data_IF_035481472920
#
_entry.id   IF_035481472920
#
_cell.length_a   1.000
_cell.length_b   1.000
_cell.length_c   1.000
_cell.angle_alpha   90.00
_cell.angle_beta   90.00
_cell.angle_gamma   90.00
#
_symmetry.space_group_name_H-M   'P 1'
#
loop_
_entity.id
_entity.type
_entity.pdbx_description
1 polymer ?
#
# COMPACT_ATOMS: atom_id res chain seq x y z
N UNK A 1 -5.42 -19.22 -1.20
CA UNK A 1 -4.66 -17.57 -0.38
C UNK A 1 -5.71 -16.37 -0.53
N UNK A 2 -6.08 -16.07 1.09
CA UNK A 2 -6.30 -14.70 1.36
C UNK A 2 -5.68 -13.48 1.87
N UNK A 3 -5.92 -12.78 1.96
CA UNK A 3 -5.43 -11.03 2.08
C UNK A 3 -5.86 -10.37 3.45
N UNK A 4 -5.28 -10.06 4.19
CA UNK A 4 -5.69 -9.30 5.45
C UNK A 4 -5.10 -8.25 5.20
N UNK A 5 -5.63 -7.24 5.89
CA UNK A 5 -5.18 -5.67 6.44
C UNK A 5 -4.88 -5.99 7.46
N UNK A 6 -4.14 -5.33 8.66
CA UNK A 6 -4.07 -5.21 9.77
C UNK A 6 -3.35 -4.06 10.10
N UNK A 7 -4.05 -3.42 11.07
CA UNK A 7 -3.86 -2.04 11.40
C UNK A 7 -2.95 -2.20 13.22
N UNK A 8 -1.91 -1.60 13.22
CA UNK A 8 -1.33 -1.53 14.53
C UNK A 8 -0.85 -0.80 15.09
N UNK A 9 -1.11 -0.64 16.55
CA UNK A 9 -0.96 0.59 16.97
C UNK A 9 0.32 0.23 17.96
N UNK A 10 1.56 1.08 17.71
CA UNK A 10 2.70 0.91 18.64
C UNK A 10 3.78 1.98 19.25
N UNK A 11 4.09 1.91 20.10
CA UNK A 11 4.61 3.12 20.72
C UNK A 11 5.83 3.87 19.49
N UNK A 12 5.80 4.79 19.47
CA UNK A 12 6.98 5.28 18.04
C UNK A 12 8.14 5.91 18.90
N UNK A 13 9.04 4.62 18.69
CA UNK A 13 9.97 4.34 19.55
C UNK A 13 11.01 3.77 18.47
N UNK A 14 12.29 3.86 18.53
CA UNK A 14 13.30 3.21 17.56
C UNK A 14 13.21 2.06 17.90
N UNK A 15 13.50 0.94 16.93
CA UNK A 15 13.41 -0.42 16.86
C UNK A 15 12.10 -0.95 16.64
N UNK A 16 11.33 -0.49 16.73
CA UNK A 16 9.80 -0.82 16.62
C UNK A 16 9.62 -1.69 15.09
N UNK A 17 9.60 -1.29 14.11
CA UNK A 17 9.14 -1.92 12.99
C UNK A 17 10.34 -3.20 12.60
N UNK A 18 11.66 -2.60 12.57
CA UNK A 18 12.36 -3.55 13.37
C UNK A 18 12.15 -5.26 13.92
N UNK A 19 11.36 -4.70 14.85
CA UNK A 19 10.76 -5.77 15.64
C UNK A 19 9.55 -6.60 15.08
N UNK A 20 8.58 -5.90 14.56
CA UNK A 20 7.45 -6.29 13.63
C UNK A 20 7.83 -6.79 12.32
N UNK A 21 8.71 -6.27 11.68
CA UNK A 21 9.48 -7.11 10.23
C UNK A 21 10.06 -8.04 10.60
N UNK A 22 10.63 -8.78 11.97
CA UNK A 22 11.80 -9.69 12.77
C UNK A 22 10.94 -10.61 12.95
N UNK A 23 9.88 -10.36 13.68
CA UNK A 23 8.66 -11.38 13.84
C UNK A 23 7.75 -11.80 12.26
N UNK A 24 7.64 -11.08 11.38
CA UNK A 24 6.95 -11.85 10.34
C UNK A 24 8.21 -12.46 9.66
N UNK A 25 9.23 -12.17 9.31
CA UNK A 25 10.85 -12.66 8.43
C UNK A 25 10.85 -14.35 9.43
N UNK A 26 10.88 -14.56 10.78
CA UNK A 26 11.23 -15.38 11.00
C UNK A 26 10.25 -16.54 11.35
N UNK A 27 8.98 -16.11 11.11
CA UNK A 27 8.21 -16.70 11.00
C UNK A 27 7.70 -17.58 8.99
N UNK A 28 8.01 -16.72 8.52
CA UNK A 28 8.05 -16.87 7.29
C UNK A 28 6.85 -16.18 6.75
N UNK A 29 5.79 -15.24 7.36
CA UNK A 29 4.99 -14.64 7.04
C UNK A 29 5.39 -13.71 6.15
N UNK A 30 4.47 -13.46 4.64
CA UNK A 30 4.57 -12.20 3.57
C UNK A 30 4.06 -11.11 4.30
N UNK A 31 4.45 -10.29 3.80
CA UNK A 31 4.43 -8.40 4.16
C UNK A 31 4.10 -8.22 2.68
N UNK A 32 2.72 -7.80 1.89
CA UNK A 32 2.91 -7.53 0.13
C UNK A 32 3.07 -6.12 0.52
N UNK A 33 2.65 -5.02 1.53
CA UNK A 33 2.64 -3.68 1.80
C UNK A 33 3.15 -3.08 3.34
N UNK A 34 3.30 -2.47 3.82
CA UNK A 34 3.52 -1.89 4.78
C UNK A 34 3.30 -0.39 4.84
N UNK A 35 2.66 0.37 5.57
CA UNK A 35 2.91 1.70 5.32
C UNK A 35 2.85 2.21 7.35
N UNK A 36 3.46 3.02 7.97
CA UNK A 36 3.95 3.53 8.76
C UNK A 36 3.90 5.12 9.01
N UNK A 37 3.37 5.67 10.26
CA UNK A 37 3.22 7.56 10.57
C UNK A 37 2.68 7.47 11.68
N UNK A 38 3.25 8.46 12.27
CA UNK A 38 2.81 8.95 13.21
C UNK A 38 1.22 9.44 13.67
N UNK A 39 0.93 9.05 14.76
CA UNK A 39 -0.66 8.89 14.69
C UNK A 39 -0.84 11.04 15.10
N UNK A 40 -1.96 11.28 15.73
CA UNK A 40 -2.42 12.62 16.18
C UNK A 40 -1.62 12.77 17.28
N UNK A 41 -1.57 11.93 18.24
CA UNK A 41 -0.44 11.51 19.52
C UNK A 41 0.68 10.87 19.23
N UNK A 42 1.51 11.80 19.07
CA UNK A 42 2.99 11.91 18.84
C UNK A 42 3.80 10.59 19.87
N UNK A 43 3.31 10.47 20.76
CA UNK A 43 3.69 8.54 21.33
C UNK A 43 3.31 7.51 20.92
N UNK A 44 2.54 7.65 19.82
CA UNK A 44 2.19 6.20 19.14
C UNK A 44 2.54 6.46 17.80
N UNK A 45 2.70 5.41 16.49
CA UNK A 45 3.04 5.30 15.39
C UNK A 45 1.59 4.41 15.22
N UNK A 46 1.45 4.27 14.29
CA UNK A 46 0.09 3.53 13.37
C UNK A 46 0.90 2.78 12.17
N UNK A 47 0.50 1.40 12.33
CA UNK A 47 1.33 1.02 11.35
C UNK A 47 0.21 0.10 10.45
N UNK A 48 -0.13 -0.02 9.09
CA UNK A 48 -0.50 -1.08 8.21
C UNK A 48 0.15 -2.09 7.53
N UNK A 49 -0.05 -3.11 7.48
CA UNK A 49 0.29 -4.10 6.93
C UNK A 49 -0.72 -4.95 5.77
N UNK A 50 -0.64 -5.13 4.78
CA UNK A 50 -1.10 -6.27 4.05
C UNK A 50 -0.36 -7.28 4.24
N UNK A 51 -1.16 -8.58 4.13
CA UNK A 51 -0.65 -9.68 4.54
C UNK A 51 -1.24 -10.93 4.13
N UNK A 52 -0.33 -12.14 3.06
CA UNK A 52 -1.65 -12.72 2.39
C UNK A 52 -0.63 -14.37 3.27
N UNK A 53 -1.69 -15.27 3.44
CA UNK A 53 -1.77 -16.56 3.73
C UNK A 53 -3.21 -17.71 3.81
N UNK A 54 -2.87 -18.45 4.30
CA UNK A 54 -4.26 -19.32 5.04
C UNK A 54 -4.48 -18.67 5.91
N UNK A 55 -6.01 -18.99 6.50
CA UNK A 55 -6.78 -18.27 7.43
C UNK A 55 -6.11 -18.79 9.04
N UNK A 56 -5.67 -20.17 9.13
CA UNK A 56 -4.34 -20.57 10.14
C UNK A 56 -3.24 -19.85 10.30
N UNK A 57 -2.80 -19.00 9.00
CA UNK A 57 -1.10 -18.36 9.52
C UNK A 57 -2.01 -17.12 9.25
N UNK A 58 -3.01 -16.62 9.28
CA UNK A 58 -3.20 -15.05 9.38
C UNK A 58 -4.19 -14.48 10.51
N UNK A 59 -4.58 -15.46 11.34
CA UNK A 59 -5.40 -15.98 12.64
C UNK A 59 -3.78 -15.94 13.84
N UNK A 60 -2.67 -16.81 13.62
CA UNK A 60 -1.48 -16.99 14.49
C UNK A 60 -0.84 -15.15 13.94
N UNK A 61 -0.51 -14.78 12.86
CA UNK A 61 0.15 -13.23 12.61
C UNK A 61 -0.83 -12.22 14.18
N UNK A 62 -2.18 -12.27 13.83
CA UNK A 62 -2.57 -11.41 14.87
C UNK A 62 -2.56 -11.44 16.36
N UNK A 63 -2.26 -12.87 16.73
CA UNK A 63 -1.76 -13.06 17.74
C UNK A 63 -0.19 -13.06 18.56
N UNK A 64 0.28 -13.60 17.38
CA UNK A 64 2.07 -13.19 17.64
C UNK A 64 2.57 -11.79 17.83
N UNK A 65 1.55 -10.61 16.95
CA UNK A 65 2.06 -9.64 17.10
C UNK A 65 1.37 -8.74 18.05
N UNK A 66 0.19 -9.35 18.83
CA UNK A 66 -0.43 -8.62 19.69
C UNK A 66 0.56 -8.92 21.13
N UNK A 67 1.96 -9.84 20.98
CA UNK A 67 2.44 -9.96 22.63
C UNK A 67 3.73 -9.39 22.60
N UNK A 68 4.21 -8.82 21.55
CA UNK A 68 5.45 -7.60 21.30
C UNK A 68 4.73 -6.71 22.46
N UNK A 69 5.82 -6.62 23.05
CA UNK A 69 6.03 -5.09 23.86
C UNK A 69 5.36 -3.97 23.60
N UNK A 70 6.07 -3.42 22.44
CA UNK A 70 5.98 -2.43 22.10
C UNK A 70 4.15 -2.39 21.15
N UNK A 71 3.47 -3.07 20.99
CA UNK A 71 2.16 -3.17 20.48
C UNK A 71 0.95 -2.93 21.82
N UNK A 72 0.42 -1.70 21.27
CA UNK A 72 -0.70 -1.23 21.92
C UNK A 72 -1.80 -1.42 21.41
N UNK A 73 -2.10 -1.81 20.33
CA UNK A 73 -3.56 -2.71 19.89
C UNK A 73 -3.12 -3.28 18.32
N UNK A 74 -3.88 -4.33 18.22
CA UNK A 74 -4.06 -4.69 16.51
C UNK A 74 -5.21 -5.07 16.59
N UNK A 75 -5.93 -4.44 15.01
CA UNK A 75 -6.93 -5.06 14.87
C UNK A 75 -7.31 -5.50 13.26
N UNK A 76 -7.59 -6.62 12.50
CA UNK A 76 -8.11 -6.81 11.00
C UNK A 76 -9.46 -5.44 10.92
N UNK A 77 -8.98 -4.88 9.22
CA UNK A 77 -9.16 -3.97 8.74
C UNK A 77 -10.52 -4.82 7.93
N UNK A 78 -11.75 -5.27 8.24
CA UNK A 78 -12.39 -5.81 7.40
C UNK A 78 -13.34 -4.95 5.66
N UNK A 79 -13.21 -5.99 5.08
CA UNK A 79 -13.57 -5.10 3.56
C UNK A 79 -14.83 -4.44 4.26
N UNK A 80 -16.13 -4.83 4.74
CA UNK A 80 -16.99 -4.71 4.57
C UNK A 80 -17.24 -3.54 6.08
N UNK A 81 -16.69 -3.72 6.59
CA UNK A 81 -16.27 -2.11 7.84
C UNK A 81 -15.36 -0.92 7.41
N UNK A 82 -14.63 -1.23 6.75
CA UNK A 82 -13.58 -0.40 6.65
C UNK A 82 -13.26 -0.22 5.30
N UNK A 83 -12.45 1.50 5.21
CA UNK A 83 -12.18 1.99 3.97
C UNK A 83 -10.99 1.98 3.72
N UNK A 84 -10.34 1.64 2.40
CA UNK A 84 -9.18 1.68 1.84
C UNK A 84 -9.17 2.31 1.04
N UNK A 85 -8.23 3.09 1.00
CA UNK A 85 -7.60 3.89 -0.08
C UNK A 85 -5.88 3.97 -0.18
N UNK A 86 -5.18 3.96 -1.85
CA UNK A 86 -4.21 3.90 -1.84
C UNK A 86 -3.79 5.23 -2.87
N UNK A 87 -1.91 5.24 -1.97
CA UNK A 87 -1.92 6.99 -3.50
C UNK A 87 -0.89 5.90 -4.37
N UNK A 88 -0.93 5.87 -6.13
CA UNK A 88 -0.01 5.16 -6.70
C UNK A 88 0.32 6.35 -7.51
N UNK A 89 1.80 6.60 -7.68
CA UNK A 89 2.56 7.31 -8.34
C UNK A 89 3.21 6.63 -9.61
N UNK A 90 2.89 6.94 -10.96
CA UNK A 90 3.44 5.96 -11.93
C UNK A 90 3.93 6.88 -13.11
N UNK A 91 5.20 6.58 -13.27
CA UNK A 91 5.84 7.26 -14.60
C UNK A 91 5.59 6.16 -15.27
N UNK A 92 5.30 7.11 -16.73
CA UNK A 92 4.81 6.42 -17.61
C UNK A 92 5.74 6.78 -19.22
N UNK A 93 6.14 6.03 -19.96
CA UNK A 93 7.47 6.70 -20.68
C UNK A 93 6.41 7.39 -21.97
N UNK A 94 6.13 7.92 -22.71
CA UNK A 94 5.39 8.65 -23.38
C UNK A 94 6.10 10.30 -24.23
N UNK A 95 6.27 9.99 -25.44
CA UNK A 95 6.55 10.82 -26.30
C UNK A 95 5.59 12.03 -26.29
N UNK A 96 5.88 12.96 -27.52
CA UNK A 96 4.85 14.00 -27.57
C UNK A 96 3.39 13.43 -28.43
N UNK A 97 4.01 12.42 -29.32
CA UNK A 97 2.75 11.90 -29.89
C UNK A 97 1.76 10.95 -29.08
N UNK A 98 2.35 10.16 -27.93
CA UNK A 98 1.64 9.44 -27.08
C UNK A 98 0.86 9.97 -25.95
N UNK A 99 1.50 11.35 -25.47
CA UNK A 99 1.15 12.03 -23.99
C UNK A 99 -0.54 12.05 -24.44
N UNK A 100 -0.90 12.44 -25.55
CA UNK A 100 -2.92 12.32 -25.55
C UNK A 100 -2.87 11.30 -25.11
N UNK A 101 -2.91 9.97 -25.26
CA UNK A 101 -3.13 9.29 -24.92
C UNK A 101 -2.83 8.33 -23.60
N UNK A 102 -2.22 9.07 -23.14
CA UNK A 102 -1.90 8.53 -21.52
C UNK A 102 -2.89 9.46 -20.38
N UNK A 103 -2.92 10.91 -21.31
CA UNK A 103 -3.93 12.25 -20.72
C UNK A 103 -5.49 11.44 -20.55
N UNK A 104 -5.61 10.80 -21.91
CA UNK A 104 -6.99 10.54 -22.05
C UNK A 104 -7.25 9.74 -20.60
N UNK A 105 -6.57 8.59 -20.68
CA UNK A 105 -6.95 7.50 -19.56
C UNK A 105 -7.01 8.10 -17.88
N UNK A 106 -5.88 9.10 -17.92
CA UNK A 106 -5.58 9.45 -16.79
C UNK A 106 -7.39 10.55 -16.46
N UNK A 107 -8.21 11.59 -17.15
CA UNK A 107 -8.78 11.79 -17.12
C UNK A 107 -10.06 10.99 -16.53
N UNK A 108 -10.04 9.96 -16.85
CA UNK A 108 -11.02 8.63 -16.91
C UNK A 108 -10.73 8.20 -15.70
N UNK A 109 -10.03 8.10 -15.19
CA UNK A 109 -10.16 7.82 -14.03
C UNK A 109 -9.91 8.53 -12.77
N UNK A 110 -9.64 10.11 -13.00
CA UNK A 110 -9.81 10.87 -12.06
C UNK A 110 -7.86 11.39 -11.41
N UNK A 111 -7.09 10.55 -12.35
CA UNK A 111 -5.94 11.42 -12.19
C UNK A 111 -5.26 12.16 -12.32
N UNK A 112 -4.01 12.98 -11.73
CA UNK A 112 -3.51 13.96 -12.19
C UNK A 112 -2.45 13.68 -12.41
N UNK A 113 -1.71 14.34 -13.91
CA UNK A 113 -0.77 14.28 -13.98
C UNK A 113 -0.02 15.88 -13.21
N UNK A 114 1.11 14.73 -12.35
CA UNK A 114 1.89 16.24 -11.50
C UNK A 114 3.48 16.61 -12.30
N UNK A 115 4.01 16.07 -13.57
CA UNK A 115 4.64 16.06 -14.27
C UNK A 115 5.19 15.12 -15.68
N UNK A 116 5.71 16.50 -16.33
CA UNK A 116 5.81 16.46 -17.46
C UNK A 116 7.12 16.54 -17.88
N UNK A 117 7.71 15.45 -19.00
CA UNK A 117 9.22 15.42 -19.06
C UNK A 117 9.15 15.51 -20.66
N UNK A 118 9.94 15.36 -21.63
CA UNK A 118 10.18 15.04 -22.86
C UNK A 118 9.62 14.04 -23.58
N UNK A 119 10.05 12.45 -22.79
CA UNK A 119 9.84 11.43 -22.91
C UNK A 119 9.17 10.48 -21.61
N UNK A 120 8.63 11.39 -20.89
CA UNK A 120 7.98 10.29 -19.79
C UNK A 120 6.51 11.64 -19.22
N UNK A 121 5.59 10.74 -18.29
CA UNK A 121 4.67 11.91 -17.50
C UNK A 121 4.99 10.95 -16.18
N UNK A 122 4.08 11.72 -15.01
CA UNK A 122 4.20 11.18 -14.01
C UNK A 122 2.72 11.31 -13.49
N UNK A 123 2.16 10.21 -13.21
CA UNK A 123 0.54 10.46 -12.86
C UNK A 123 0.60 9.94 -11.14
N UNK A 124 -0.59 10.60 -10.77
CA UNK A 124 -0.93 10.38 -9.20
C UNK A 124 -1.95 9.51 -9.24
N UNK A 125 -2.56 8.52 -8.60
CA UNK A 125 -3.68 8.30 -8.56
C UNK A 125 -3.84 7.15 -7.17
N UNK A 126 -5.26 8.34 -6.78
CA UNK A 126 -5.79 7.54 -5.96
C UNK A 126 -6.85 6.88 -5.47
N UNK A 127 -7.08 5.29 -5.10
CA UNK A 127 -8.30 4.54 -4.61
C UNK A 127 -8.08 3.21 -4.39
N UNK A 128 -8.80 2.27 -4.55
CA UNK A 128 -8.87 0.77 -3.74
C UNK A 128 -8.13 0.47 -4.83
N UNK A 129 -7.96 -1.17 -4.65
CA UNK A 129 -6.76 -1.99 -4.96
C UNK A 129 -7.31 -2.19 -6.87
N UNK A 130 -8.61 -2.12 -7.08
CA UNK A 130 -9.68 -2.96 -7.84
C UNK A 130 -9.28 -1.43 -8.96
N UNK A 131 -9.55 -0.13 -8.66
CA UNK A 131 -9.28 1.05 -9.08
C UNK A 131 -7.54 1.21 -10.14
N UNK A 132 -6.98 1.01 -9.28
CA UNK A 132 -5.38 0.80 -9.54
C UNK A 132 -4.90 0.16 -10.22
N UNK A 133 -5.69 -1.65 -10.44
CA UNK A 133 -4.97 -2.64 -11.45
C UNK A 133 -6.05 -2.28 -12.31
N UNK A 134 -7.07 -1.76 -12.61
CA UNK A 134 -8.49 -1.18 -13.89
C UNK A 134 -7.20 -0.50 -14.64
N UNK A 135 -6.57 0.75 -14.12
CA UNK A 135 -6.01 2.14 -14.32
C UNK A 135 -4.47 1.42 -14.82
N UNK A 136 -3.58 0.32 -14.46
CA UNK A 136 -2.53 -0.02 -15.00
C UNK A 136 -3.25 -1.11 -16.22
N UNK A 137 -4.05 -1.76 -15.97
CA UNK A 137 -4.83 -2.87 -17.61
C UNK A 137 -4.99 -1.50 -18.62
N UNK A 138 -5.59 -0.35 -18.10
CA UNK A 138 -5.38 0.24 -19.55
C UNK A 138 -3.91 1.05 -20.03
N UNK A 139 -3.26 1.14 -19.17
CA UNK A 139 -2.05 1.25 -19.58
C UNK A 139 -1.28 0.48 -20.30
N UNK A 140 -1.79 -0.57 -20.41
CA UNK A 140 -0.66 -1.95 -21.26
C UNK A 140 -0.23 -1.65 -22.51
N UNK A 141 -0.31 -0.66 -23.26
CA UNK A 141 0.24 -0.35 -24.49
C UNK A 141 0.88 0.70 -24.65
N UNK A 142 1.69 1.06 -23.25
CA UNK A 142 2.51 2.11 -22.79
C UNK A 142 3.42 1.14 -21.52
N UNK A 143 5.17 1.66 -21.48
CA UNK A 143 6.31 1.14 -20.80
C UNK A 143 5.68 2.18 -19.54
N UNK A 144 5.86 1.19 -18.32
CA UNK A 144 5.65 1.64 -16.99
C UNK A 144 7.69 1.69 -16.67
N UNK A 145 7.80 3.01 -16.42
CA UNK A 145 9.17 3.50 -16.13
C UNK A 145 9.34 2.94 -14.14
N UNK A 146 8.31 3.86 -13.79
CA UNK A 146 8.16 3.32 -12.44
C UNK A 146 6.60 3.02 -11.32
N UNK A 147 6.81 2.49 -10.53
CA UNK A 147 5.22 2.66 -10.11
C UNK A 147 5.76 2.17 -8.12
#
# INVERSE_FOLDING_TARGET
MQKKVFQILVDNTSGVLSRISGLFSRRGYNIESITAGVTADPRYTRITIVTSGDDIILDQIEKQVAKLVDVRDIKELKPESSVYRELAMIKVRADASQRQGVIAIADIFRAKVIDVASDSLMVELTGNQEKIDAFLKLLDGFEILEL
#
